data_IF_569089667670
#
_entry.id   IF_569089667670
#
_cell.length_a   1.000
_cell.length_b   1.000
_cell.length_c   1.000
_cell.angle_alpha   90.00
_cell.angle_beta   90.00
_cell.angle_gamma   90.00
#
_symmetry.space_group_name_H-M   'P 1'
#
loop_
_entity.id
_entity.type
_entity.pdbx_description
1 polymer ?
#
# COMPACT_ATOMS: atom_id res chain seq x y z
N UNK A 1 15.64 63.57 -20.50
CA UNK A 1 14.27 62.98 -20.49
C UNK A 1 13.80 62.37 -19.15
N UNK A 2 14.00 63.51 -17.76
CA UNK A 2 13.45 63.03 -17.13
C UNK A 2 12.11 62.50 -16.47
N UNK A 3 11.54 61.27 -16.69
CA UNK A 3 10.37 61.02 -16.37
C UNK A 3 9.71 60.88 -15.71
N UNK A 4 9.49 62.29 -14.56
CA UNK A 4 8.78 62.53 -13.57
C UNK A 4 6.95 62.24 -13.60
N UNK A 5 6.44 61.70 -12.88
CA UNK A 5 5.10 61.27 -13.08
C UNK A 5 4.56 62.51 -13.20
N UNK A 6 3.43 62.76 -14.06
CA UNK A 6 2.55 64.38 -14.71
C UNK A 6 1.78 64.04 -13.10
N UNK A 7 1.63 65.46 -12.36
CA UNK A 7 1.08 65.80 -11.62
C UNK A 7 -0.43 66.26 -11.99
N UNK A 8 -1.45 65.14 -12.28
CA UNK A 8 -2.85 64.90 -12.57
C UNK A 8 -3.46 65.58 -10.90
N UNK A 9 -4.50 66.75 -11.04
CA UNK A 9 -5.21 66.92 -9.91
C UNK A 9 -5.91 65.59 -9.87
N UNK A 10 -5.47 64.16 -9.18
CA UNK A 10 -6.58 64.08 -7.87
C UNK A 10 -8.43 64.24 -8.16
N UNK A 11 -8.66 63.39 -9.06
CA UNK A 11 -10.12 62.59 -9.08
C UNK A 11 -10.15 61.62 -7.87
N UNK A 12 -8.69 61.96 -6.69
CA UNK A 12 -8.38 60.87 -5.70
C UNK A 12 -9.84 60.73 -4.55
N UNK A 13 -10.47 61.45 -4.46
CA UNK A 13 -11.23 61.66 -3.45
C UNK A 13 -12.28 60.40 -3.42
N UNK A 14 -12.71 60.19 -4.55
CA UNK A 14 -13.91 58.72 -4.47
C UNK A 14 -13.22 57.14 -4.52
N UNK A 15 -11.48 57.24 -5.52
CA UNK A 15 -10.77 55.84 -5.05
C UNK A 15 -10.56 55.95 -3.94
N UNK A 16 -10.00 57.25 -3.15
CA UNK A 16 -9.57 56.71 -1.63
C UNK A 16 -10.59 56.23 -0.75
N UNK A 17 -12.01 56.41 -0.83
CA UNK A 17 -13.20 55.86 -0.20
C UNK A 17 -13.28 54.77 -0.58
N UNK A 18 -13.08 54.36 -1.92
CA UNK A 18 -13.13 52.78 -2.60
C UNK A 18 -11.98 52.04 -1.76
N UNK A 19 -10.85 52.28 -1.92
CA UNK A 19 -9.75 51.79 -1.41
C UNK A 19 -9.62 51.56 0.20
N UNK A 20 -10.48 52.83 0.96
CA UNK A 20 -10.55 52.25 2.28
C UNK A 20 -11.99 51.50 2.83
N UNK A 21 -12.52 51.72 1.66
CA UNK A 21 -13.20 50.38 2.03
C UNK A 21 -12.83 49.26 1.63
N UNK A 22 -12.36 48.93 0.29
CA UNK A 22 -11.99 47.47 0.26
C UNK A 22 -10.52 46.85 0.98
N UNK A 23 -10.01 48.36 1.75
CA UNK A 23 -8.69 48.11 2.71
C UNK A 23 -9.39 47.13 3.87
N UNK A 24 -10.94 48.02 4.33
CA UNK A 24 -11.63 47.82 5.63
C UNK A 24 -12.11 46.20 5.29
N UNK A 25 -12.55 46.03 3.97
CA UNK A 25 -13.51 44.44 4.28
C UNK A 25 -12.34 43.69 3.78
N UNK A 26 -10.84 43.48 3.47
CA UNK A 26 -9.67 43.02 3.17
C UNK A 26 -9.49 42.58 4.47
N UNK A 27 -9.28 43.69 5.98
CA UNK A 27 -8.74 43.38 7.13
C UNK A 27 -9.65 42.62 8.34
N UNK A 28 -10.94 42.88 7.51
CA UNK A 28 -11.90 42.03 8.13
C UNK A 28 -12.18 40.90 7.70
N UNK A 29 -11.80 40.55 6.52
CA UNK A 29 -11.73 39.19 5.79
C UNK A 29 -10.48 39.00 6.26
N UNK A 30 -9.00 39.01 6.62
CA UNK A 30 -7.95 38.47 7.47
C UNK A 30 -8.30 38.23 8.82
N UNK A 31 -9.30 39.18 9.49
CA UNK A 31 -9.40 38.89 11.22
C UNK A 31 -10.34 37.49 11.06
N UNK A 32 -11.16 37.50 10.43
CA UNK A 32 -12.21 36.68 9.96
C UNK A 32 -11.36 35.45 10.16
N UNK A 33 -10.43 35.31 8.78
CA UNK A 33 -10.14 34.03 8.75
C UNK A 33 -8.86 33.38 9.57
N UNK A 34 -7.67 34.77 10.12
CA UNK A 34 -6.95 34.57 11.31
C UNK A 34 -7.13 33.39 12.57
N UNK A 35 -9.05 34.34 13.10
CA UNK A 35 -9.63 34.18 14.16
C UNK A 35 -10.26 32.38 14.09
N UNK A 36 -10.87 31.68 12.53
CA UNK A 36 -11.60 30.74 12.63
C UNK A 36 -10.74 29.55 12.01
N UNK A 37 -9.57 29.92 11.64
CA UNK A 37 -8.49 28.61 11.61
C UNK A 37 -8.79 27.37 12.08
N UNK A 38 -9.21 27.87 13.48
CA UNK A 38 -8.91 26.24 14.28
C UNK A 38 -10.06 25.71 14.65
N UNK A 39 -11.58 26.25 13.90
CA UNK A 39 -13.18 25.39 14.24
C UNK A 39 -14.07 25.69 13.38
N UNK A 40 -13.49 25.56 11.79
CA UNK A 40 -14.61 25.30 10.48
C UNK A 40 -13.98 23.66 10.14
N UNK A 41 -14.25 22.45 10.65
CA UNK A 41 -15.15 21.57 9.57
C UNK A 41 -15.97 22.09 8.79
N UNK A 42 -15.47 22.45 7.23
CA UNK A 42 -16.53 22.74 6.20
C UNK A 42 -17.17 21.64 6.23
N UNK A 43 -18.57 22.50 6.35
CA UNK A 43 -19.61 20.93 5.70
C UNK A 43 -19.49 21.17 4.08
N UNK A 44 -18.79 19.99 3.77
CA UNK A 44 -18.13 19.55 2.52
C UNK A 44 -19.76 19.63 1.58
N UNK A 45 -20.02 20.61 0.60
CA UNK A 45 -20.79 19.98 -0.28
C UNK A 45 -20.98 18.71 -0.83
N UNK A 46 -20.61 18.22 -1.01
CA UNK A 46 -19.91 16.49 -1.73
C UNK A 46 -19.78 15.77 0.04
N UNK A 47 -20.53 14.61 -0.11
CA UNK A 47 -20.08 13.67 0.71
C UNK A 47 -19.25 12.50 -0.41
N UNK A 48 -18.95 11.26 -0.04
CA UNK A 48 -18.36 10.28 -0.47
C UNK A 48 -18.75 9.16 0.30
N UNK A 49 -19.55 8.08 -0.06
CA UNK A 49 -19.52 6.98 0.37
C UNK A 49 -19.00 5.70 -0.51
N UNK A 50 -18.71 4.73 0.27
CA UNK A 50 -17.82 3.60 -0.49
C UNK A 50 -18.75 2.61 0.22
N UNK A 51 -19.52 1.90 -1.12
CA UNK A 51 -19.95 0.51 -0.60
C UNK A 51 -19.25 -0.60 -1.48
N UNK A 52 -19.00 -1.65 -0.03
CA UNK A 52 -18.14 -2.56 -0.62
C UNK A 52 -18.52 -3.79 -0.15
N UNK A 53 -18.45 -4.61 -1.35
CA UNK A 53 -19.11 -5.67 -1.05
C UNK A 53 -18.79 -7.26 -1.18
N UNK A 54 -19.61 -8.18 -0.22
CA UNK A 54 -18.27 -9.25 0.51
C UNK A 54 -18.37 -10.12 -0.48
N UNK A 55 -18.53 -10.43 -1.63
CA UNK A 55 -18.65 -11.13 -2.85
C UNK A 55 -17.95 -10.85 -3.97
N UNK A 56 -17.01 -11.34 -4.47
CA UNK A 56 -15.99 -11.33 -5.82
C UNK A 56 -16.63 -11.65 -7.07
N UNK A 57 -16.96 -10.75 -8.00
CA UNK A 57 -16.96 -11.20 -9.14
C UNK A 57 -15.95 -12.30 -10.02
N UNK A 58 -16.41 -13.78 -10.12
CA UNK A 58 -15.81 -14.89 -10.14
C UNK A 58 -15.63 -15.00 -11.78
N UNK A 59 -15.94 -13.74 -12.52
CA UNK A 59 -15.71 -13.93 -14.11
C UNK A 59 -14.26 -13.48 -14.83
N UNK A 60 -13.33 -14.13 -15.09
CA UNK A 60 -11.88 -13.62 -15.21
C UNK A 60 -11.75 -13.32 -16.79
N UNK A 61 -12.87 -13.21 -17.56
CA UNK A 61 -12.99 -12.94 -19.02
C UNK A 61 -12.17 -11.37 -19.46
N UNK A 62 -12.51 -10.72 -18.60
CA UNK A 62 -11.80 -9.26 -18.48
C UNK A 62 -10.49 -8.83 -17.52
N UNK A 63 -9.40 -9.70 -17.39
CA UNK A 63 -8.86 -9.71 -16.15
C UNK A 63 -7.33 -9.50 -16.91
N UNK A 64 -6.46 -8.46 -16.77
CA UNK A 64 -5.02 -8.26 -17.14
C UNK A 64 -4.36 -9.55 -17.08
N UNK A 65 -3.55 -9.84 -18.33
CA UNK A 65 -2.63 -10.92 -17.97
C UNK A 65 -1.48 -10.71 -16.79
N UNK A 66 -1.16 -9.99 -15.79
CA UNK A 66 -0.47 -10.54 -14.86
C UNK A 66 -1.51 -10.11 -13.55
N UNK A 67 -2.94 -10.52 -13.77
CA UNK A 67 -4.05 -10.67 -12.56
C UNK A 67 -3.84 -12.28 -12.18
N UNK A 68 -3.60 -12.19 -10.36
CA UNK A 68 -3.67 -13.76 -10.32
C UNK A 68 -4.86 -13.62 -9.57
N UNK A 69 -5.57 -12.69 -9.28
CA UNK A 69 -7.42 -12.80 -8.96
C UNK A 69 -8.09 -12.39 -10.01
N UNK A 70 -9.59 -12.76 -9.55
CA UNK A 70 -10.69 -12.42 -10.24
C UNK A 70 -10.70 -10.42 -9.90
N UNK A 71 -11.58 -9.78 -10.58
CA UNK A 71 -12.11 -8.96 -10.36
C UNK A 71 -13.35 -8.69 -9.59
N UNK A 72 -12.49 -7.54 -8.67
CA UNK A 72 -13.32 -7.04 -7.59
C UNK A 72 -13.70 -5.73 -7.54
N UNK A 73 -15.33 -5.65 -7.66
CA UNK A 73 -15.92 -4.33 -7.94
C UNK A 73 -16.09 -3.48 -6.62
N UNK A 74 -15.66 -2.05 -6.55
CA UNK A 74 -16.41 -1.31 -5.27
C UNK A 74 -17.05 -0.11 -6.27
N UNK A 75 -17.89 0.64 -5.45
CA UNK A 75 -19.30 1.51 -5.74
C UNK A 75 -18.64 2.44 -5.22
N UNK A 76 -18.33 3.42 -5.78
CA UNK A 76 -17.97 4.74 -5.15
C UNK A 76 -19.52 5.63 -5.40
N UNK A 77 -20.04 6.05 -4.46
CA UNK A 77 -21.29 6.90 -3.77
C UNK A 77 -21.10 8.24 -3.19
N UNK A 78 -20.85 9.53 -4.88
CA UNK A 78 -20.39 10.61 -4.57
C UNK A 78 -21.97 11.51 -4.17
N UNK A 79 -22.26 11.98 -2.64
CA UNK A 79 -23.41 12.84 -2.75
C UNK A 79 -22.88 14.17 -2.70
N UNK A 80 -23.89 14.78 -3.90
CA UNK A 80 -23.98 16.23 -3.58
C UNK A 80 -25.10 17.55 -3.15
N UNK A 81 -24.92 18.08 -2.40
CA UNK A 81 -25.63 19.03 -1.52
C UNK A 81 -25.81 20.02 -1.96
N UNK A 82 -25.12 20.24 -3.27
CA UNK A 82 -24.97 21.80 -4.12
C UNK A 82 -26.05 22.25 -4.87
N UNK A 83 -26.65 23.13 -4.63
CA UNK A 83 -27.81 23.82 -5.64
C UNK A 83 -27.36 23.74 -6.59
N UNK A 84 -26.19 24.04 -7.12
CA UNK A 84 -25.48 24.41 -8.44
C UNK A 84 -24.88 22.97 -9.11
N UNK A 85 -24.22 23.24 -10.20
CA UNK A 85 -23.54 22.11 -10.98
C UNK A 85 -22.19 22.15 -10.88
N UNK A 86 -21.19 20.93 -10.31
CA UNK A 86 -20.44 21.24 -9.86
C UNK A 86 -19.45 20.64 -11.19
N UNK A 87 -18.62 21.38 -11.48
CA UNK A 87 -18.01 20.50 -12.83
C UNK A 87 -16.33 19.83 -12.21
N UNK A 88 -15.90 19.06 -13.17
CA UNK A 88 -14.51 18.74 -13.19
C UNK A 88 -14.35 17.69 -12.02
N UNK A 89 -14.94 17.26 -11.39
CA UNK A 89 -15.04 16.20 -10.58
C UNK A 89 -13.87 15.27 -10.72
N UNK A 90 -13.01 14.98 -9.95
CA UNK A 90 -11.44 13.90 -10.30
C UNK A 90 -11.96 12.88 -9.20
N UNK A 91 -12.11 11.59 -9.33
CA UNK A 91 -11.75 10.62 -8.14
C UNK A 91 -10.46 9.82 -8.41
N UNK A 92 -9.42 9.84 -7.45
CA UNK A 92 -8.23 9.11 -7.68
C UNK A 92 -8.48 8.34 -6.51
N UNK A 93 -8.26 7.04 -6.77
CA UNK A 93 -7.98 5.80 -5.84
C UNK A 93 -6.53 5.86 -5.76
N UNK A 94 -6.29 5.27 -5.02
CA UNK A 94 -4.57 5.01 -4.00
C UNK A 94 -4.85 3.49 -2.95
N UNK A 95 -5.40 2.32 -4.19
CA UNK A 95 -4.64 0.96 -3.50
C UNK A 95 -3.31 1.01 -2.50
N UNK A 96 -3.24 -0.17 -1.99
CA UNK A 96 -1.76 -0.88 -1.66
C UNK A 96 -1.06 -1.82 -2.48
N UNK A 97 -0.58 -1.74 -3.11
CA UNK A 97 0.03 -2.43 -4.22
C UNK A 97 0.47 -4.19 -3.37
N UNK A 98 -0.08 -5.31 -3.81
CA UNK A 98 -0.13 -5.44 -4.73
C UNK A 98 -1.83 -5.30 -5.62
N UNK A 99 -2.89 -5.29 -4.32
CA UNK A 99 -4.24 -4.55 -4.85
C UNK A 99 -4.00 -3.50 -6.12
N UNK A 100 -4.67 -3.49 -7.68
CA UNK A 100 -4.34 -2.51 -8.17
C UNK A 100 -5.98 -2.02 -8.57
N UNK A 101 -6.11 -1.05 -8.60
CA UNK A 101 -7.30 -0.29 -9.63
C UNK A 101 -6.90 -0.26 -11.10
N UNK A 102 -7.99 -0.90 -12.14
CA UNK A 102 -7.80 -1.11 -13.40
C UNK A 102 -8.22 0.32 -14.19
N UNK A 103 -8.61 1.44 -13.15
CA UNK A 103 -8.61 3.04 -13.43
C UNK A 103 -9.03 3.31 -12.45
N UNK A 104 -7.64 3.79 -11.59
CA UNK A 104 -7.35 4.33 -10.60
C UNK A 104 -8.06 6.19 -11.14
N UNK A 105 -7.87 6.52 -11.81
CA UNK A 105 -8.49 8.03 -12.18
C UNK A 105 -9.74 7.92 -12.87
N UNK A 106 -11.04 8.81 -12.47
CA UNK A 106 -12.08 8.65 -13.11
C UNK A 106 -12.34 10.45 -12.86
N UNK A 107 -13.33 11.04 -14.27
CA UNK A 107 -13.19 12.10 -13.94
C UNK A 107 -15.09 12.12 -14.49
N UNK A 108 -15.71 12.89 -13.45
CA UNK A 108 -17.22 12.80 -13.68
C UNK A 108 -17.35 14.53 -14.25
N UNK A 109 -17.69 15.18 -15.34
CA UNK A 109 -18.04 16.01 -15.64
C UNK A 109 -18.90 17.34 -15.00
N UNK A 110 -19.68 16.48 -14.87
CA UNK A 110 -21.44 17.47 -13.79
C UNK A 110 -21.65 16.11 -12.95
N UNK A 111 -21.56 17.11 -11.37
CA UNK A 111 -22.57 16.38 -10.94
C UNK A 111 -23.93 17.91 -10.18
N UNK A 112 -25.20 17.70 -10.15
CA UNK A 112 -25.89 18.50 -10.17
C UNK A 112 -26.74 17.80 -8.58
N UNK A 113 -27.14 18.27 -7.73
CA UNK A 113 -28.11 17.91 -6.53
C UNK A 113 -28.43 16.29 -6.88
N UNK A 114 -28.03 15.60 -6.08
CA UNK A 114 -28.20 13.93 -5.88
C UNK A 114 -27.15 13.14 -5.87
N UNK A 115 -27.19 11.96 -6.34
CA UNK A 115 -25.96 10.88 -6.08
C UNK A 115 -25.69 10.21 -7.30
N UNK A 116 -24.29 10.17 -7.44
CA UNK A 116 -23.55 9.68 -8.80
C UNK A 116 -23.13 8.22 -7.99
N UNK A 117 -23.23 7.31 -8.97
CA UNK A 117 -22.76 5.70 -8.19
C UNK A 117 -21.39 5.30 -8.81
N UNK A 118 -19.97 5.24 -8.85
CA UNK A 118 -19.16 4.90 -10.07
C UNK A 118 -18.62 3.70 -9.45
N UNK A 119 -18.58 2.81 -10.38
CA UNK A 119 -17.81 1.66 -10.27
C UNK A 119 -16.13 1.30 -10.66
N UNK A 120 -15.73 1.18 -9.66
CA UNK A 120 -14.20 1.28 -9.34
C UNK A 120 -13.87 -0.34 -9.27
N UNK A 121 -12.75 -0.59 -10.56
CA UNK A 121 -12.74 -2.35 -10.23
C UNK A 121 -11.09 -2.41 -10.23
N UNK A 122 -10.95 -3.63 -8.89
CA UNK A 122 -9.67 -3.84 -8.34
C UNK A 122 -9.37 -5.03 -8.69
N UNK A 123 -7.89 -5.73 -8.57
CA UNK A 123 -7.31 -7.03 -8.56
C UNK A 123 -6.00 -7.09 -8.12
N UNK A 124 -5.50 -8.27 -7.75
CA UNK A 124 -4.23 -8.59 -6.79
C UNK A 124 -3.77 -9.37 -7.85
N UNK A 125 -2.07 -8.79 -7.82
CA UNK A 125 -0.55 -8.89 -8.77
C UNK A 125 0.46 -9.67 -7.43
N UNK A 126 0.34 -11.03 -8.49
CA UNK A 126 2.04 -11.64 -7.82
C UNK A 126 2.03 -12.04 -6.57
N UNK A 127 1.78 -11.12 -5.72
CA UNK A 127 2.49 -11.54 -4.02
C UNK A 127 0.85 -11.47 -3.00
N UNK A 128 1.43 -11.04 -1.61
CA UNK A 128 0.53 -10.57 -0.49
C UNK A 128 0.38 -9.44 -0.64
N UNK A 129 -0.34 -8.49 -0.24
CA UNK A 129 -0.73 -7.05 0.27
C UNK A 129 -0.12 -6.92 1.69
N UNK A 130 0.41 -5.96 2.00
CA UNK A 130 0.92 -5.65 3.75
C UNK A 130 -0.58 -5.35 4.43
N UNK A 131 -1.15 -4.51 3.57
CA UNK A 131 -2.68 -4.94 4.29
C UNK A 131 -3.66 -4.38 3.48
N UNK A 132 -4.40 -3.87 3.96
CA UNK A 132 -5.96 -4.00 3.04
C UNK A 132 -6.28 -2.45 2.89
N UNK A 133 -5.75 -1.57 3.31
CA UNK A 133 -6.40 -0.20 3.45
C UNK A 133 -6.49 0.77 1.89
N UNK A 134 -7.10 1.37 1.96
CA UNK A 134 -7.31 2.09 0.30
C UNK A 134 -7.87 3.21 0.72
N UNK A 135 -7.14 4.45 0.05
CA UNK A 135 -7.18 5.90 0.21
C UNK A 135 -7.98 5.93 -1.00
N UNK A 136 -8.90 7.14 -1.21
CA UNK A 136 -9.48 7.51 -2.61
C UNK A 136 -9.98 9.11 -2.17
N UNK A 137 -9.14 10.03 -3.36
CA UNK A 137 -9.76 11.25 -3.11
C UNK A 137 -10.54 11.89 -3.96
N UNK A 138 -11.45 12.63 -3.35
CA UNK A 138 -12.47 13.14 -4.81
C UNK A 138 -12.18 14.85 -4.70
N UNK A 139 -11.58 14.96 -6.13
CA UNK A 139 -11.02 17.07 -6.02
C UNK A 139 -12.19 17.55 -6.87
N UNK A 140 -12.89 18.89 -6.37
CA UNK A 140 -13.40 19.42 -7.59
C UNK A 140 -13.02 20.95 -7.29
N UNK A 141 -13.57 21.33 -8.15
CA UNK A 141 -13.45 22.98 -8.32
C UNK A 141 -15.24 23.69 -8.52
N UNK A 142 -15.21 24.75 -7.64
CA UNK A 142 -16.10 25.37 -7.62
C UNK A 142 -16.30 26.37 -8.73
N UNK A 143 -17.77 26.29 -9.16
CA UNK A 143 -17.97 27.66 -10.58
C UNK A 143 -17.55 28.57 -10.69
N UNK A 144 -17.45 28.98 -9.23
CA UNK A 144 -17.70 31.01 -8.56
C UNK A 144 -15.99 30.81 -8.12
N UNK A 145 -15.45 30.18 -8.13
CA UNK A 145 -14.06 29.60 -7.01
C UNK A 145 -12.96 29.25 -7.83
N UNK A 146 -11.79 29.67 -8.16
CA UNK A 146 -10.83 29.11 -8.35
C UNK A 146 -10.01 28.07 -7.27
N UNK A 147 -10.29 28.11 -6.15
CA UNK A 147 -10.28 27.24 -5.08
C UNK A 147 -10.60 26.05 -5.66
N UNK A 148 -9.51 24.35 -5.64
CA UNK A 148 -9.74 23.22 -5.36
C UNK A 148 -10.24 22.83 -4.34
N UNK A 149 -11.36 22.33 -3.50
CA UNK A 149 -11.32 21.65 -2.56
C UNK A 149 -10.93 19.92 -2.43
N UNK A 150 -10.85 19.42 -1.74
CA UNK A 150 -10.17 18.20 -1.76
C UNK A 150 -11.11 16.90 -0.75
N UNK A 151 -12.00 15.79 -0.99
CA UNK A 151 -12.28 14.97 -0.17
C UNK A 151 -11.49 13.78 0.15
N UNK A 152 -11.07 13.75 1.07
CA UNK A 152 -10.27 11.88 1.28
C UNK A 152 -11.77 11.01 2.07
N UNK A 153 -11.71 9.92 1.64
CA UNK A 153 -12.11 9.35 2.01
C UNK A 153 -11.27 7.71 2.12
N UNK A 154 -11.20 7.01 3.13
CA UNK A 154 -10.69 5.90 3.11
C UNK A 154 -11.39 4.65 4.22
N UNK A 155 -10.73 3.34 3.17
CA UNK A 155 -11.92 1.95 3.65
C UNK A 155 -10.85 1.01 3.73
N UNK A 156 -11.22 -0.39 4.42
CA UNK A 156 -10.48 -1.21 4.03
C UNK A 156 -11.40 -1.99 3.31
N UNK A 157 -10.70 -3.52 2.27
CA UNK A 157 -11.13 -4.43 1.60
C UNK A 157 -11.29 -5.20 2.73
N UNK A 158 -12.26 -5.94 2.13
CA UNK A 158 -12.47 -7.76 2.65
C UNK A 158 -10.89 -8.40 2.58
N UNK A 159 -10.48 -9.22 3.34
CA UNK A 159 -9.80 -10.15 3.26
C UNK A 159 -9.86 -11.38 2.02
N UNK A 160 -11.14 -11.51 1.37
CA UNK A 160 -11.44 -12.33 0.31
C UNK A 160 -10.83 -11.48 -1.08
N UNK A 161 -10.94 -10.51 -1.01
CA UNK A 161 -10.11 -9.47 -2.42
C UNK A 161 -8.28 -10.17 -2.50
N UNK A 162 -7.84 -11.37 -1.45
CA UNK A 162 -6.83 -11.74 -1.22
C UNK A 162 -6.46 -13.23 -1.95
N UNK A 163 -7.86 -13.57 -1.27
CA UNK A 163 -7.87 -15.07 -1.69
C UNK A 163 -9.11 -15.78 -1.30
N UNK A 164 -9.33 -17.12 -1.47
CA UNK A 164 -10.72 -17.96 -1.68
C UNK A 164 -10.23 -18.75 -0.02
N UNK A 165 -11.50 -19.63 0.13
CA UNK A 165 -11.81 -20.42 1.30
C UNK A 165 -11.40 -22.10 0.51
N UNK A 166 -10.03 -22.76 1.22
CA UNK A 166 -9.73 -24.20 0.35
C UNK A 166 -9.36 -24.48 1.33
N UNK A 167 -9.28 -26.10 1.44
CA UNK A 167 -8.60 -26.96 2.10
C UNK A 167 -7.67 -26.93 3.39
N UNK A 168 -8.09 -27.15 4.39
CA UNK A 168 -7.11 -26.91 5.41
C UNK A 168 -5.67 -27.61 5.64
N UNK A 169 -4.82 -27.53 5.94
CA UNK A 169 -3.87 -27.83 5.51
C UNK A 169 -3.27 -28.46 6.86
N UNK A 170 -3.30 -29.76 6.79
CA UNK A 170 -2.27 -30.22 7.85
C UNK A 170 -1.27 -30.43 8.54
N UNK A 171 -0.01 -30.21 7.75
CA UNK A 171 1.14 -29.89 7.66
C UNK A 171 1.87 -28.70 7.62
N UNK A 172 2.13 -28.18 8.64
CA UNK A 172 2.76 -26.35 8.74
C UNK A 172 3.54 -26.06 9.06
N UNK A 173 4.69 -25.72 9.06
CA UNK A 173 6.16 -25.43 9.06
C UNK A 173 5.90 -24.55 10.46
N UNK A 174 5.45 -22.97 10.22
CA UNK A 174 4.64 -22.46 11.23
C UNK A 174 3.38 -22.04 11.61
N UNK A 175 3.55 -21.64 13.02
CA UNK A 175 2.12 -21.97 13.63
C UNK A 175 2.06 -20.60 14.76
N UNK A 176 1.14 -19.96 14.59
CA UNK A 176 1.24 -18.58 15.59
C UNK A 176 -0.12 -19.29 16.50
N UNK A 177 -0.23 -18.92 17.74
CA UNK A 177 -1.32 -18.78 18.68
C UNK A 177 -2.03 -17.84 19.75
N UNK A 178 -2.89 -17.42 19.38
CA UNK A 178 -3.35 -15.98 20.11
C UNK A 178 -4.48 -16.83 20.99
N UNK A 179 -4.38 -16.06 22.17
CA UNK A 179 -5.66 -16.35 23.24
C UNK A 179 -6.06 -14.69 23.64
N UNK A 180 -7.15 -14.79 23.75
CA UNK A 180 -8.10 -14.04 24.18
C UNK A 180 -9.08 -14.42 25.23
N UNK A 181 -9.27 -13.47 26.55
CA UNK A 181 -10.42 -13.29 27.69
C UNK A 181 -11.76 -13.53 26.94
N UNK A 182 -11.78 -13.40 25.59
CA UNK A 182 -13.43 -13.92 25.22
C UNK A 182 -13.84 -15.09 25.50
N UNK A 183 -14.89 -15.23 25.62
CA UNK A 183 -15.76 -16.86 25.37
C UNK A 183 -15.20 -17.41 24.18
N UNK A 184 -15.42 -18.87 23.81
CA UNK A 184 -15.18 -19.04 22.79
C UNK A 184 -16.47 -18.60 21.68
N UNK A 185 -15.57 -17.94 20.74
CA UNK A 185 -16.57 -17.55 19.44
C UNK A 185 -16.09 -18.67 18.00
N UNK A 186 -16.90 -19.62 17.40
CA UNK A 186 -16.98 -19.98 16.80
C UNK A 186 -16.58 -19.63 15.00
N UNK A 187 -15.39 -19.99 14.51
CA UNK A 187 -14.81 -19.21 13.32
C UNK A 187 -16.25 -18.78 12.36
N UNK A 188 -16.88 -19.62 11.92
CA UNK A 188 -18.32 -19.13 11.58
C UNK A 188 -18.93 -18.11 11.63
N UNK A 189 -18.60 -17.51 12.98
CA UNK A 189 -19.19 -16.35 13.73
C UNK A 189 -18.47 -15.28 13.38
N UNK A 190 -17.65 -15.69 13.55
CA UNK A 190 -16.02 -14.51 13.26
C UNK A 190 -16.46 -14.28 11.58
N UNK A 191 -16.39 -14.86 10.67
CA UNK A 191 -16.61 -14.97 8.93
C UNK A 191 -17.68 -15.18 8.38
N UNK A 192 -18.27 -14.31 9.31
CA UNK A 192 -20.10 -14.02 8.60
C UNK A 192 -20.49 -13.94 7.34
N UNK A 193 -19.44 -13.00 7.11
CA UNK A 193 -19.43 -12.50 5.41
C UNK A 193 -19.12 -13.19 4.51
N UNK A 194 -17.94 -14.40 4.89
CA UNK A 194 -18.01 -14.79 4.05
C UNK A 194 -18.59 -16.53 4.18
N UNK A 195 -19.80 -16.35 4.76
CA UNK A 195 -21.02 -17.39 5.10
C UNK A 195 -21.64 -17.09 4.34
N UNK A 196 -21.92 -18.16 2.80
CA UNK A 196 -22.94 -17.51 1.90
C UNK A 196 -25.01 -17.12 2.81
N UNK A 197 -24.72 -18.04 3.93
CA UNK A 197 -26.20 -17.96 4.85
C UNK A 197 -25.27 -18.09 6.19
N UNK A 198 -26.76 -17.64 6.67
CA UNK A 198 -26.37 -18.41 8.54
C UNK A 198 -27.09 -19.55 8.51
N UNK A 199 -25.94 -19.97 9.55
CA UNK A 199 -25.62 -21.64 9.56
C UNK A 199 -25.78 -22.13 8.83
N UNK A 200 -24.88 -22.27 7.28
CA UNK A 200 -24.71 -23.01 6.62
C UNK A 200 -22.69 -22.64 6.25
N UNK A 201 -22.17 -23.51 6.73
CA UNK A 201 -20.97 -23.80 6.88
C UNK A 201 -20.47 -23.92 5.46
N UNK A 202 -19.33 -22.79 4.60
CA UNK A 202 -18.85 -23.03 3.51
C UNK A 202 -18.00 -24.25 3.35
N UNK A 203 -17.82 -24.90 2.09
CA UNK A 203 -17.31 -25.55 1.78
C UNK A 203 -15.76 -25.66 2.39
N UNK A 204 -15.06 -26.43 2.84
CA UNK A 204 -13.43 -25.36 3.53
C UNK A 204 -13.61 -25.13 4.75
N UNK A 205 -14.81 -25.05 5.99
CA UNK A 205 -15.18 -24.47 6.96
C UNK A 205 -15.74 -25.39 7.65
N UNK A 206 -14.80 -25.50 8.74
CA UNK A 206 -15.96 -26.64 9.78
C UNK A 206 -16.17 -25.68 11.16
N UNK A 207 -16.75 -25.80 12.53
CA UNK A 207 -16.83 -24.94 13.45
C UNK A 207 -15.70 -24.44 14.35
N UNK A 208 -14.44 -25.15 13.84
CA UNK A 208 -13.45 -25.14 14.39
C UNK A 208 -12.24 -24.60 13.55
N UNK A 209 -12.52 -25.05 12.17
CA UNK A 209 -11.28 -25.03 11.15
C UNK A 209 -11.86 -24.08 9.62
N UNK A 210 -10.49 -23.05 9.69
CA UNK A 210 -10.57 -22.46 8.47
C UNK A 210 -9.68 -22.78 7.85
N UNK A 211 -9.84 -23.05 6.94
CA UNK A 211 -8.54 -23.12 5.17
C UNK A 211 -9.21 -21.78 4.27
N UNK A 212 -7.71 -21.55 4.16
CA UNK A 212 -7.69 -19.93 3.57
C UNK A 212 -6.77 -20.42 2.14
N UNK A 213 -6.73 -19.48 1.18
CA UNK A 213 -5.75 -20.10 -0.07
C UNK A 213 -5.62 -19.00 -0.70
N UNK A 214 -4.43 -17.58 -0.32
CA UNK A 214 -4.17 -16.83 -1.29
C UNK A 214 -4.61 -16.75 -3.14
N UNK A 215 -4.30 -15.83 -3.45
CA UNK A 215 -4.17 -16.00 -4.99
C UNK A 215 -3.30 -16.41 -5.50
N UNK A 216 -1.91 -16.12 -4.94
CA UNK A 216 -0.34 -16.69 -5.28
C UNK A 216 -0.08 -18.57 -4.52
N UNK A 217 -1.43 -19.14 -4.36
CA UNK A 217 -1.71 -20.43 -4.27
C UNK A 217 -0.69 -20.85 -2.74
N UNK A 218 -0.45 -19.72 -1.98
CA UNK A 218 0.18 -20.15 -0.44
C UNK A 218 -1.20 -20.33 0.12
N UNK A 219 -1.09 -21.38 1.32
CA UNK A 219 -2.57 -21.72 2.15
C UNK A 219 -1.87 -21.32 3.31
N UNK A 220 -2.70 -20.82 4.43
CA UNK A 220 -3.25 -20.74 5.64
C UNK A 220 -4.28 -21.36 6.38
N UNK A 221 -3.99 -21.76 7.29
CA UNK A 221 -5.12 -22.67 7.92
C UNK A 221 -5.36 -22.11 9.66
N UNK A 222 -6.70 -21.69 9.89
CA UNK A 222 -7.16 -21.48 11.08
C UNK A 222 -7.65 -22.50 11.92
N UNK A 223 -7.10 -22.93 13.03
CA UNK A 223 -8.23 -23.96 14.05
C UNK A 223 -8.42 -22.87 15.19
N UNK A 224 -9.47 -22.92 15.29
CA UNK A 224 -9.81 -22.46 17.20
C UNK A 224 -10.10 -23.30 17.90
N UNK A 225 -10.12 -23.16 19.31
CA UNK A 225 -10.41 -23.71 20.15
C UNK A 225 -11.67 -24.48 20.93
N UNK A 226 -11.52 -25.03 21.20
CA UNK A 226 -13.54 -25.61 21.57
C UNK A 226 -13.76 -25.44 23.13
N UNK A 227 -12.88 -25.14 23.51
CA UNK A 227 -12.62 -24.76 24.91
C UNK A 227 -12.39 -23.48 25.53
N UNK A 228 -11.73 -23.33 25.12
CA UNK A 228 -10.85 -21.52 24.72
C UNK A 228 -11.07 -20.48 24.18
N UNK A 229 -11.22 -19.02 24.45
CA UNK A 229 -11.05 -18.23 23.25
C UNK A 229 -9.46 -17.97 22.95
N UNK A 230 -9.64 -19.36 22.41
CA UNK A 230 -7.79 -19.56 21.74
C UNK A 230 -7.88 -19.83 20.48
N UNK A 231 -6.35 -19.22 19.28
CA UNK A 231 -6.81 -19.12 17.75
C UNK A 231 -5.44 -19.70 17.49
N UNK A 232 -5.25 -20.70 16.52
CA UNK A 232 -3.86 -21.30 16.16
C UNK A 232 -4.45 -20.44 14.46
N UNK A 233 -3.38 -19.65 14.55
CA UNK A 233 -2.86 -19.66 12.83
C UNK A 233 -1.44 -20.17 12.28
N UNK A 234 -1.84 -21.35 11.24
CA UNK A 234 -0.70 -21.98 10.28
C UNK A 234 -0.60 -22.49 9.16
N UNK A 235 0.60 -22.06 8.70
CA UNK A 235 1.04 -22.07 7.43
C UNK A 235 2.62 -22.76 7.12
N UNK A 236 2.85 -22.74 5.60
CA UNK A 236 4.48 -23.20 5.50
C UNK A 236 5.32 -22.24 5.44
N UNK A 237 4.78 -20.45 5.03
CA UNK A 237 5.28 -19.13 4.80
C UNK A 237 5.30 -18.39 6.04
N UNK A 238 5.84 -18.03 6.19
CA UNK A 238 5.95 -16.79 7.57
C UNK A 238 5.15 -15.40 6.97
N UNK A 239 5.52 -15.33 6.22
CA UNK A 239 4.63 -13.93 5.67
C UNK A 239 3.23 -14.07 5.01
N UNK A 240 2.97 -15.35 5.23
CA UNK A 240 1.28 -15.64 5.12
C UNK A 240 0.57 -15.63 6.27
N UNK A 241 1.29 -15.48 7.56
CA UNK A 241 0.10 -15.73 8.75
C UNK A 241 -0.28 -14.20 9.39
N UNK A 242 0.41 -13.12 9.05
CA UNK A 242 0.35 -11.90 9.51
C UNK A 242 -0.49 -10.96 8.66
N UNK A 243 -1.69 -10.88 7.85
CA UNK A 243 -2.09 -10.45 7.13
C UNK A 243 -3.54 -11.34 7.51
N UNK A 244 -4.13 -12.35 7.85
CA UNK A 244 -4.56 -13.59 8.46
C UNK A 244 -4.83 -13.21 10.30
N UNK A 245 -3.83 -12.87 11.06
CA UNK A 245 -3.40 -12.39 11.94
C UNK A 245 -4.51 -10.97 12.35
N UNK A 246 -4.10 -10.06 11.41
CA UNK A 246 -4.68 -8.63 11.77
C UNK A 246 -6.45 -8.53 10.99
N UNK A 247 -6.86 -9.00 9.88
CA UNK A 247 -7.93 -9.49 9.97
C UNK A 247 -8.67 -10.27 11.24
N UNK A 248 -7.88 -11.47 11.94
CA UNK A 248 -8.68 -12.29 12.70
C UNK A 248 -8.77 -10.90 13.91
N UNK A 249 -7.93 -10.38 14.27
CA UNK A 249 -7.52 -9.66 16.08
C UNK A 249 -8.82 -8.22 15.91
N UNK A 250 -8.94 -7.83 14.03
CA UNK A 250 -9.75 -6.83 13.90
C UNK A 250 -11.28 -7.39 14.12
N UNK A 251 -11.36 -8.73 13.59
CA UNK A 251 -13.02 -9.04 13.71
C UNK A 251 -13.21 -9.40 14.72
N UNK A 252 -12.59 -10.04 16.02
CA UNK A 252 -12.35 -10.45 17.27
C UNK A 252 -13.17 -9.47 18.15
N UNK A 253 -12.04 -7.87 17.71
CA UNK A 253 -12.20 -6.54 18.30
C UNK A 253 -13.75 -6.29 17.98
N UNK A 254 -14.21 -6.28 16.54
CA UNK A 254 -15.27 -6.01 16.06
C UNK A 254 -17.00 -6.63 17.19
N UNK A 255 -16.18 -8.20 17.12
CA UNK A 255 -17.34 -9.15 18.15
C UNK A 255 -17.55 -8.42 19.64
N UNK A 256 -15.91 -8.07 19.92
CA UNK A 256 -15.95 -7.54 21.92
C UNK A 256 -16.30 -6.19 21.94
N UNK A 257 -16.81 -5.38 21.12
CA UNK A 257 -17.63 -4.41 21.11
C UNK A 257 -18.69 -4.33 21.24
N UNK A 258 -19.28 -5.24 20.09
CA UNK A 258 -20.87 -5.74 20.27
C UNK A 258 -21.21 -7.10 21.29
N UNK A 259 -20.28 -7.37 21.83
CA UNK A 259 -20.98 -8.41 23.06
C UNK A 259 -20.04 -8.06 24.37
N UNK A 260 -19.78 -7.44 24.98
CA UNK A 260 -18.79 -7.12 26.04
C UNK A 260 -18.42 -5.63 26.74
N UNK A 261 -18.32 -5.25 27.84
CA UNK A 261 -18.18 -4.04 28.59
C UNK A 261 -16.68 -3.85 29.48
N UNK A 262 -16.28 -5.28 29.21
CA UNK A 262 -14.95 -5.40 29.61
C UNK A 262 -13.80 -4.91 28.52
N UNK A 263 -12.57 -4.87 28.56
CA UNK A 263 -11.47 -4.25 27.94
C UNK A 263 -10.72 -5.52 27.02
N UNK A 264 -10.97 -5.82 25.84
CA UNK A 264 -10.55 -7.25 25.13
C UNK A 264 -8.42 -7.24 25.51
N UNK A 265 -8.42 -8.55 25.98
CA UNK A 265 -7.14 -8.62 26.39
C UNK A 265 -6.40 -9.72 24.99
N UNK A 266 -5.43 -9.77 24.63
CA UNK A 266 -5.13 -10.30 23.35
C UNK A 266 -3.66 -10.23 23.91
N UNK A 267 -3.47 -12.28 23.82
CA UNK A 267 -1.97 -12.72 24.37
C UNK A 267 -1.31 -13.91 23.18
N UNK A 268 -0.12 -13.24 22.92
CA UNK A 268 0.49 -14.94 21.94
C UNK A 268 1.10 -15.68 22.71
N UNK A 269 0.79 -16.88 22.32
CA UNK A 269 1.28 -18.11 23.18
C UNK A 269 3.31 -18.10 22.98
N UNK A 270 3.29 -17.83 21.55
CA UNK A 270 4.32 -18.51 21.37
C UNK A 270 5.53 -17.05 20.75
N UNK A 271 6.55 -17.33 21.03
CA UNK A 271 7.78 -16.63 20.78
C UNK A 271 8.14 -17.11 19.52
N UNK A 272 8.36 -16.59 18.79
CA UNK A 272 9.01 -17.06 17.49
C UNK A 272 10.52 -15.96 17.80
N UNK A 273 11.58 -17.18 17.66
CA UNK A 273 13.01 -17.19 18.08
C UNK A 273 13.22 -16.66 16.49
N UNK A 274 14.67 -14.83 17.07
CA UNK A 274 14.74 -14.29 15.70
C UNK A 274 15.04 -15.34 14.41
N UNK A 275 15.93 -16.76 15.16
CA UNK A 275 16.32 -17.68 14.14
C UNK A 275 15.60 -17.92 12.81
N UNK A 276 14.02 -17.66 13.22
CA UNK A 276 13.49 -18.37 12.07
C UNK A 276 13.79 -16.69 11.12
N UNK A 277 13.51 -15.93 11.26
CA UNK A 277 13.42 -14.03 10.19
C UNK A 277 14.84 -14.43 9.91
N UNK A 278 16.14 -14.71 10.35
CA UNK A 278 17.64 -14.57 9.71
C UNK A 278 17.10 -14.73 7.95
N UNK A 279 17.28 -16.28 7.98
CA UNK A 279 17.16 -16.48 6.12
C UNK A 279 16.29 -15.28 5.38
N UNK A 280 15.39 -14.75 6.21
CA UNK A 280 14.47 -14.05 5.00
C UNK A 280 15.21 -12.17 5.08
N UNK A 281 15.95 -12.41 5.83
CA UNK A 281 17.22 -11.12 5.58
C UNK A 281 18.19 -11.24 4.79
N UNK A 282 19.51 -12.49 5.00
CA UNK A 282 19.92 -13.27 4.18
C UNK A 282 19.58 -13.14 2.55
N UNK A 283 18.28 -13.52 2.07
CA UNK A 283 17.98 -13.84 1.29
C UNK A 283 17.74 -12.31 0.03
N UNK A 284 17.18 -11.14 1.15
CA UNK A 284 17.08 -9.70 0.30
C UNK A 284 18.33 -9.29 0.49
N UNK A 285 19.38 -9.45 1.48
CA UNK A 285 20.84 -9.51 1.13
C UNK A 285 21.78 -9.63 -0.02
N UNK A 286 21.40 -11.01 -0.03
CA UNK A 286 21.99 -11.70 -1.44
C UNK A 286 21.64 -11.24 -2.75
N UNK A 287 20.49 -11.57 -2.59
CA UNK A 287 19.19 -10.76 -3.95
C UNK A 287 19.91 -9.20 -4.15
N UNK A 288 19.93 -8.50 -3.42
CA UNK A 288 20.49 -7.21 -3.52
C UNK A 288 21.97 -7.03 -4.26
N UNK A 289 22.92 -7.56 -3.26
CA UNK A 289 24.53 -7.88 -3.44
C UNK A 289 24.39 -8.33 -5.38
N UNK A 290 23.52 -9.70 -5.87
CA UNK A 290 23.35 -9.65 -7.21
C UNK A 290 22.93 -8.49 -7.91
N UNK A 291 22.16 -7.66 -7.38
CA UNK A 291 21.47 -5.91 -8.43
C UNK A 291 22.61 -5.74 -8.92
N UNK A 292 23.26 -5.56 -7.47
CA UNK A 292 24.96 -4.74 -7.84
C UNK A 292 25.72 -5.31 -8.66
N UNK A 293 26.30 -6.18 -8.34
CA UNK A 293 26.98 -7.04 -9.15
C UNK A 293 26.86 -7.15 -10.99
N UNK A 294 24.99 -7.50 -11.43
CA UNK A 294 24.73 -7.25 -12.00
C UNK A 294 24.82 -5.91 -12.58
N UNK A 295 24.26 -4.91 -11.92
CA UNK A 295 24.59 -2.76 -12.24
C UNK A 295 25.94 -2.81 -12.94
N UNK A 296 26.70 -3.24 -12.32
CA UNK A 296 28.30 -3.02 -12.57
C UNK A 296 28.62 -3.79 -13.72
N UNK A 297 28.50 -4.85 -13.81
CA UNK A 297 27.97 -5.94 -15.26
C UNK A 297 27.47 -5.25 -16.71
N UNK A 298 26.41 -4.55 -16.27
CA UNK A 298 25.58 -4.05 -17.56
C UNK A 298 26.33 -2.47 -17.74
N UNK A 299 26.84 -2.22 -16.80
CA UNK A 299 27.99 -0.38 -17.07
C UNK A 299 29.13 -1.10 -17.74
N UNK A 300 29.54 -2.48 -17.33
CA UNK A 300 31.35 -2.30 -17.88
C UNK A 300 31.42 -2.94 -19.21
N UNK A 301 29.92 -3.45 -19.36
CA UNK A 301 29.35 -4.40 -21.25
C UNK A 301 28.84 -3.10 -22.23
N UNK A 302 28.51 -1.69 -21.51
CA UNK A 302 27.94 -0.59 -22.03
C UNK A 302 29.17 0.03 -22.53
N UNK A 303 29.81 -0.04 -21.40
CA UNK A 303 30.75 1.11 -21.44
C UNK A 303 31.81 0.17 -22.83
N UNK A 304 32.21 -1.13 -22.42
CA UNK A 304 32.92 -2.10 -23.70
C UNK A 304 32.23 -1.61 -25.22
N UNK A 305 30.68 -1.91 -25.53
CA UNK A 305 30.13 -1.45 -26.74
C UNK A 305 29.60 -0.44 -27.35
N UNK A 306 30.11 1.35 -26.42
CA UNK A 306 30.52 2.60 -26.76
C UNK A 306 31.72 2.59 -27.47
N UNK A 307 32.95 1.66 -26.89
CA UNK A 307 34.20 1.92 -27.19
C UNK A 307 34.04 1.08 -29.06
N UNK A 308 33.55 0.25 -28.84
CA UNK A 308 33.75 -0.61 -29.93
C UNK A 308 32.48 0.42 -31.23
N UNK A 309 31.83 0.82 -30.39
CA UNK A 309 31.12 1.81 -31.82
C UNK A 309 32.02 2.55 -32.30
N UNK A 310 32.29 3.62 -31.16
CA UNK A 310 33.66 4.56 -31.30
C UNK A 310 34.73 4.02 -32.53
N UNK A 311 35.59 3.05 -31.93
CA UNK A 311 36.33 2.66 -33.37
C UNK A 311 36.36 2.07 -34.78
N UNK A 312 34.46 1.14 -34.88
CA UNK A 312 34.20 1.14 -35.79
C UNK A 312 33.47 2.20 -36.74
N UNK A 313 33.27 3.52 -35.94
CA UNK A 313 32.91 5.03 -36.32
C UNK A 313 34.33 5.15 -37.22
N UNK A 314 35.39 5.68 -36.26
CA UNK A 314 36.37 5.93 -36.90
C UNK A 314 37.21 5.42 -37.76
N UNK A 315 36.95 3.57 -38.19
CA UNK A 315 37.37 3.16 -39.30
C UNK A 315 36.62 3.37 -40.32
N UNK A 316 35.15 3.33 -39.97
CA UNK A 316 34.30 3.71 -41.01
C UNK A 316 34.65 5.07 -42.25
N UNK A 317 34.99 6.13 -41.21
CA UNK A 317 35.64 7.90 -41.50
C UNK A 317 36.96 7.54 -42.45
N UNK A 318 37.93 6.84 -42.10
CA UNK A 318 39.07 6.34 -42.72
C UNK A 318 38.81 5.45 -43.84
N UNK A 319 39.35 6.06 -45.38
CA UNK A 319 39.67 5.61 -46.44
C UNK A 319 40.05 4.52 -46.77
N UNK A 320 40.92 3.65 -45.85
CA UNK A 320 41.91 2.46 -45.99
C UNK A 320 40.86 1.56 -45.84
N UNK A 321 40.97 0.65 -46.64
CA UNK A 321 40.14 -0.41 -46.60
C UNK A 321 40.75 -1.42 -45.29
N UNK A 322 40.06 -1.80 -43.90
CA UNK A 322 40.27 -2.92 -43.08
C UNK A 322 39.14 -3.47 -43.32
N UNK A 323 39.53 -4.60 -42.32
CA UNK A 323 38.51 -5.89 -42.09
C UNK A 323 38.13 -5.64 -40.64
N UNK A 324 36.83 -5.51 -40.85
CA UNK A 324 35.68 -4.88 -39.91
C UNK A 324 34.94 -6.30 -39.48
N UNK A 325 35.40 -7.48 -39.68
CA UNK A 325 34.67 -8.28 -39.44
C UNK A 325 34.74 -8.79 -37.42
N UNK A 326 35.82 -8.54 -37.10
CA UNK A 326 36.24 -9.02 -35.69
C UNK A 326 35.57 -7.97 -34.85
N UNK A 327 35.04 -7.24 -35.28
CA UNK A 327 34.69 -5.63 -34.26
C UNK A 327 33.18 -5.82 -34.52
N UNK A 328 32.62 -5.75 -36.11
CA UNK A 328 31.45 -6.90 -35.77
C UNK A 328 30.59 -7.51 -34.93
N UNK A 329 31.33 -8.69 -35.33
CA UNK A 329 31.01 -9.54 -34.47
C UNK A 329 31.07 -9.43 -33.21
N UNK A 330 32.26 -8.49 -32.34
CA UNK A 330 32.77 -8.68 -31.07
C UNK A 330 30.77 -7.58 -30.75
N UNK A 331 30.99 -6.40 -31.55
CA UNK A 331 29.63 -5.41 -31.14
C UNK A 331 28.62 -6.28 -31.43
N UNK A 332 28.35 -7.23 -31.96
CA UNK A 332 26.97 -7.99 -31.89
C UNK A 332 26.89 -9.24 -30.45
N UNK A 333 28.12 -9.82 -30.12
CA UNK A 333 28.07 -10.65 -28.93
C UNK A 333 28.18 -9.71 -28.05
N UNK A 334 28.68 -8.33 -28.14
CA UNK A 334 28.57 -7.50 -26.32
C UNK A 334 27.01 -6.69 -26.62
N UNK A 335 26.59 -6.65 -27.60
CA UNK A 335 24.87 -5.93 -27.67
C UNK A 335 24.18 -7.54 -27.29
N UNK A 336 24.44 -8.91 -27.70
CA UNK A 336 23.68 -10.23 -27.35
C UNK A 336 24.24 -10.10 -25.31
N UNK A 337 24.96 -9.94 -24.77
CA UNK A 337 25.12 -10.01 -23.01
C UNK A 337 24.51 -9.09 -22.77
N UNK A 338 24.77 -7.90 -23.48
CA UNK A 338 23.59 -6.60 -22.54
C UNK A 338 22.17 -6.74 -22.45
N UNK A 339 21.56 -7.22 -24.08
CA UNK A 339 20.54 -7.88 -23.77
C UNK A 339 19.85 -8.78 -22.51
N UNK A 340 20.88 -10.12 -22.57
CA UNK A 340 20.83 -10.81 -21.49
C UNK A 340 20.40 -10.45 -19.92
N UNK A 341 21.88 -10.02 -19.69
CA UNK A 341 21.89 -9.25 -18.52
C UNK A 341 20.46 -8.16 -18.13
N UNK A 342 20.19 -7.55 -18.92
CA UNK A 342 19.15 -6.62 -18.66
C UNK A 342 17.86 -7.30 -18.52
N UNK A 343 17.54 -8.33 -19.15
CA UNK A 343 16.56 -9.20 -18.92
C UNK A 343 16.80 -10.26 -17.51
N UNK A 344 18.19 -10.42 -17.32
CA UNK A 344 18.15 -10.86 -16.05
C UNK A 344 18.08 -9.37 -14.63
N UNK A 345 18.69 -8.56 -14.87
CA UNK A 345 17.78 -7.28 -13.94
C UNK A 345 16.45 -7.05 -14.05
N UNK A 346 15.99 -6.92 -14.97
CA UNK A 346 14.43 -6.66 -14.98
C UNK A 346 14.06 -8.43 -14.06
N UNK A 347 13.86 -9.06 -14.53
CA UNK A 347 13.62 -10.63 -13.68
C UNK A 347 13.89 -10.52 -11.94
N UNK A 348 15.09 -10.14 -11.43
CA UNK A 348 15.73 -10.11 -10.21
C UNK A 348 15.29 -8.43 -9.64
N UNK A 349 15.11 -7.40 -10.47
CA UNK A 349 14.42 -6.27 -9.58
C UNK A 349 12.81 -7.14 -9.20
N UNK A 350 12.06 -7.56 -9.93
CA UNK A 350 11.19 -8.32 -9.62
C UNK A 350 10.73 -9.11 -8.68
N UNK A 351 11.93 -10.10 -8.56
CA UNK A 351 11.79 -11.01 -7.32
C UNK A 351 11.88 -9.91 -5.95
N UNK A 352 13.22 -8.94 -5.97
CA UNK A 352 13.60 -8.16 -4.93
C UNK A 352 11.94 -7.91 -4.80
N UNK A 353 11.34 -6.97 -5.49
CA UNK A 353 9.91 -6.30 -5.56
C UNK A 353 9.21 -6.87 -4.03
N UNK A 354 8.91 -8.67 -4.27
CA UNK A 354 8.36 -9.54 -3.90
C UNK A 354 8.80 -9.91 -2.79
N UNK A 355 10.06 -9.79 -2.23
CA UNK A 355 11.01 -10.46 -1.09
C UNK A 355 11.11 -9.27 -0.22
N UNK A 356 10.97 -7.83 -0.97
CA UNK A 356 10.78 -6.87 -0.13
C UNK A 356 9.24 -7.12 0.38
N UNK A 357 8.23 -6.76 -0.29
CA UNK A 357 6.66 -6.83 0.76
C UNK A 357 6.51 -8.16 1.26
N UNK A 358 7.27 -9.14 1.72
CA UNK A 358 6.89 -10.48 2.41
C UNK A 358 8.33 -9.89 3.65
N UNK A 359 9.25 -9.23 3.63
CA UNK A 359 10.11 -8.76 4.72
C UNK A 359 9.27 -7.81 5.25
N UNK A 360 8.18 -6.65 4.76
CA UNK A 360 7.24 -5.87 5.42
C UNK A 360 6.48 -6.30 6.38
N UNK A 361 5.59 -7.73 5.17
CA UNK A 361 4.62 -8.58 6.51
C UNK A 361 5.15 -9.25 7.83
N UNK A 362 6.50 -9.46 7.62
CA UNK A 362 7.39 -10.27 8.09
C UNK A 362 7.63 -9.47 9.23
N UNK A 363 8.60 -8.10 9.44
CA UNK A 363 8.69 -6.75 10.26
C UNK A 363 7.63 -6.70 11.52
N UNK A 364 6.27 -6.19 10.14
CA UNK A 364 5.34 -5.89 10.99
C UNK A 364 4.71 -6.86 12.07
N UNK A 365 4.69 -8.19 11.58
CA UNK A 365 4.70 -9.28 12.66
C UNK A 365 5.62 -9.14 13.67
N UNK A 366 6.69 -9.10 13.55
CA UNK A 366 7.63 -9.08 14.86
C UNK A 366 7.75 -7.87 15.63
N UNK A 367 6.68 -6.71 14.90
CA UNK A 367 6.82 -5.33 15.73
C UNK A 367 5.51 -5.52 16.45
N UNK A 368 4.48 -6.26 15.78
CA UNK A 368 3.06 -6.69 16.63
C UNK A 368 3.33 -7.51 17.88
N UNK A 369 4.27 -8.60 18.03
CA UNK A 369 4.68 -8.88 18.65
C UNK A 369 5.74 -8.20 19.60
N UNK A 370 5.85 -7.12 19.34
CA UNK A 370 7.08 -6.35 20.21
C UNK A 370 6.12 -5.56 21.05
N UNK A 371 5.18 -5.03 20.25
CA UNK A 371 4.39 -4.14 20.70
C UNK A 371 3.51 -4.94 21.91
N UNK A 372 3.70 -6.01 22.37
CA UNK A 372 2.62 -6.46 23.77
C UNK A 372 3.89 -6.95 24.71
N UNK A 373 4.86 -6.58 24.82
CA UNK A 373 6.16 -7.07 25.68
C UNK A 373 5.95 -5.77 26.45
N UNK A 374 6.48 -5.68 27.69
CA UNK A 374 6.30 -4.15 28.78
C UNK A 374 7.40 -2.77 28.47
N UNK A 375 8.27 -3.34 27.93
CA UNK A 375 9.27 -2.17 26.77
C UNK A 375 8.05 -1.54 26.06
N UNK A 376 7.37 -1.95 25.34
CA UNK A 376 6.75 -0.99 24.31
C UNK A 376 6.00 -0.13 24.90
N UNK A 377 5.31 -0.83 26.23
CA UNK A 377 4.45 -0.05 26.82
C UNK A 377 4.82 1.03 27.73
N UNK A 378 5.87 1.11 27.95
CA UNK A 378 6.68 1.94 28.77
C UNK A 378 7.58 3.09 27.85
N UNK A 379 7.90 2.70 26.40
CA UNK A 379 8.17 3.43 25.59
C UNK A 379 7.86 3.78 24.24
N UNK A 380 5.93 4.28 24.45
CA UNK A 380 5.30 4.30 23.22
C UNK A 380 6.04 5.19 22.37
N UNK A 381 6.42 6.33 22.55
CA UNK A 381 6.89 7.15 21.78
C UNK A 381 7.81 6.87 20.57
N UNK A 382 8.97 6.19 21.67
CA UNK A 382 10.01 5.87 21.10
C UNK A 382 9.86 4.10 19.83
N UNK A 383 8.78 3.58 20.45
CA UNK A 383 8.18 2.48 19.36
C UNK A 383 7.15 3.16 18.45
N UNK A 384 6.31 4.13 18.26
CA UNK A 384 5.73 5.07 17.52
C UNK A 384 7.06 5.00 16.57
N UNK A 385 7.56 5.82 17.04
CA UNK A 385 8.83 6.03 15.94
C UNK A 385 9.29 5.03 15.34
N UNK A 386 9.41 4.04 16.01
CA UNK A 386 9.92 2.47 15.52
C UNK A 386 8.84 2.17 14.03
N UNK A 387 7.86 2.01 14.70
CA UNK A 387 6.94 1.98 13.82
C UNK A 387 6.83 2.51 12.17
N UNK A 388 7.46 4.00 12.61
CA UNK A 388 7.15 4.79 11.58
C UNK A 388 8.59 4.44 10.24
N UNK A 389 9.67 4.28 11.49
CA UNK A 389 11.10 3.58 10.57
C UNK A 389 10.55 2.24 10.49
N UNK A 390 9.34 1.53 10.26
CA UNK A 390 9.27 0.11 9.34
C UNK A 390 7.88 0.45 8.20
N UNK A 391 7.52 1.76 7.78
CA UNK A 391 6.66 2.27 6.90
C UNK A 391 6.90 1.20 5.84
N UNK A 392 5.87 0.66 5.29
CA UNK A 392 6.22 -0.16 3.94
C UNK A 392 6.47 0.91 2.62
N UNK A 393 6.17 2.31 2.49
CA UNK A 393 6.67 3.18 2.01
C UNK A 393 8.05 3.85 1.79
N UNK A 394 8.49 3.87 3.12
CA UNK A 394 9.86 3.96 3.18
C UNK A 394 10.75 2.64 2.63
N UNK A 395 10.49 1.74 2.79
CA UNK A 395 10.83 0.15 2.30
C UNK A 395 10.47 0.00 1.06
N UNK A 396 9.79 0.21 0.51
CA UNK A 396 9.52 0.43 -1.04
C UNK A 396 9.79 1.92 -1.88
N UNK A 397 10.40 2.83 -1.42
CA UNK A 397 10.68 4.17 -2.16
C UNK A 397 12.82 4.14 -2.14
N UNK A 398 13.32 3.02 -1.43
CA UNK A 398 14.57 3.12 -1.50
C UNK A 398 15.45 2.24 -2.27
N UNK A 399 14.92 2.78 -3.71
CA UNK A 399 15.43 1.65 -4.91
C UNK A 399 16.52 1.89 -5.20
N UNK A 400 17.49 2.91 -4.13
CA UNK A 400 18.84 2.99 -4.66
C UNK A 400 19.82 3.03 -3.04
N UNK A 401 19.03 2.56 -1.77
CA UNK A 401 19.81 2.68 -0.18
C UNK A 401 18.95 2.01 0.58
N UNK A 402 18.44 0.75 0.14
CA UNK A 402 17.72 -0.74 1.07
C UNK A 402 18.90 -0.87 1.62
N UNK A 403 19.67 -1.13 1.34
CA UNK A 403 21.34 -1.54 2.18
C UNK A 403 21.27 -1.49 3.51
N UNK A 404 21.91 -0.31 3.76
CA UNK A 404 22.14 0.16 4.93
C UNK A 404 20.93 0.93 5.77
N UNK A 405 19.80 1.11 5.33
CA UNK A 405 18.65 0.76 6.15
C UNK A 405 18.12 -0.47 6.78
N UNK A 406 17.69 -1.71 5.77
CA UNK A 406 17.87 -2.72 6.46
C UNK A 406 18.62 -3.11 7.12
N UNK A 407 20.10 -3.01 7.25
CA UNK A 407 21.10 -3.31 8.06
C UNK A 407 21.26 -2.31 9.17
N UNK A 408 20.46 -0.88 9.37
CA UNK A 408 20.39 -0.39 10.65
C UNK A 408 19.13 -0.89 11.22
N UNK A 409 17.89 -1.38 10.27
CA UNK A 409 16.99 -2.39 10.83
C UNK A 409 17.38 -3.59 11.78
N UNK A 410 18.02 -4.49 10.98
CA UNK A 410 18.91 -5.54 11.60
C UNK A 410 19.05 -5.53 12.63
N UNK A 411 20.08 -4.22 12.47
CA UNK A 411 20.91 -3.51 13.98
C UNK A 411 20.08 -3.11 14.83
N UNK A 412 19.43 -2.56 14.52
CA UNK A 412 18.26 -2.29 16.02
C UNK A 412 17.37 -3.09 16.58
N UNK A 413 16.89 -4.15 15.65
CA UNK A 413 16.26 -5.92 15.98
C UNK A 413 17.43 -6.36 16.80
N UNK A 414 18.88 -6.66 16.48
CA UNK A 414 19.78 -6.96 17.05
C UNK A 414 20.08 -6.55 18.48
N UNK A 415 20.15 -5.49 18.72
CA UNK A 415 20.30 -4.63 19.92
C UNK A 415 18.99 -5.09 21.27
N UNK A 416 17.64 -4.98 20.00
CA UNK A 416 16.68 -5.10 20.89
C UNK A 416 16.59 -6.70 21.47
N UNK A 417 17.13 -7.63 21.03
CA UNK A 417 16.98 -8.80 21.22
C UNK A 417 18.39 -9.12 22.31
N UNK A 418 19.13 -8.63 21.70
CA UNK A 418 20.48 -8.91 22.79
C UNK A 418 20.50 -8.25 24.34
N UNK A 419 19.35 -7.02 24.38
CA UNK A 419 19.22 -6.36 25.76
C UNK A 419 18.21 -7.07 26.52
N UNK A 420 17.23 -8.07 26.82
CA UNK A 420 17.03 -9.16 27.15
C UNK A 420 17.89 -10.37 27.57
N UNK A 421 19.32 -9.68 27.65
CA UNK A 421 20.43 -10.46 28.38
C UNK A 421 21.04 -9.42 29.93
#
# INVERSE_FOLDING_TARGET
NIYTAPIQQIEMNKDYKEMESEMKDLTELIDKYSKNYVQKKEQSLITVDVNIPNTINKSMNKAPEDSISPLYEVEFVIKSTANFYIHNIKLLVSPVEPIIALKPYQIIETISNGTTTIPVIFYVKNHIPCNLDCQASVIYSLPNSDETQTINCSFKFPIIICGELAAPSKENKFKLTIETNLPVVLLPEIYKDICPKEGVIPKYMSKNIVGFKYWNKINVTINGSTRRGRYRISSNYLEAIYLILIDLKNRIKQLSLEKMTEELDIKYQESYEFDDYIPYFEDIINKNERLLTLTDDINNKTLQYKVIQKKLLLHYKDKIPVSLIGLRNLLEKTYESIHSISGEIINLKKEIKITNYNFILISFMLLEFWSMKDFSVKHKKNFDLLCESFSPRLLLLSEGSNYLYIETIINVINIMLNKDK
#
